data_IF_928235616212
#
_entry.id   IF_928235616212
#
_cell.length_a   1.000
_cell.length_b   1.000
_cell.length_c   1.000
_cell.angle_alpha   90.00
_cell.angle_beta   90.00
_cell.angle_gamma   90.00
#
_symmetry.space_group_name_H-M   'P 1'
#
loop_
_entity.id
_entity.type
_entity.pdbx_description
1 polymer ?
#
# COMPACT_ATOMS: atom_id res chain seq x y z
N UNK A 1 6.71 7.23 -5.85
CA UNK A 1 8.33 6.18 -5.70
C UNK A 1 9.50 6.80 -5.29
N UNK A 2 9.74 8.39 -4.79
CA UNK A 2 10.88 8.10 -3.85
C UNK A 2 10.68 8.02 -2.65
N UNK A 3 9.85 8.18 -2.06
CA UNK A 3 8.93 8.20 -0.41
C UNK A 3 9.68 6.61 0.07
N UNK A 4 8.59 5.64 -1.06
CA UNK A 4 8.50 4.32 -0.66
C UNK A 4 9.96 3.77 -0.57
N UNK A 5 11.07 4.04 -1.88
CA UNK A 5 12.32 4.06 -2.28
C UNK A 5 12.85 4.45 -0.43
N UNK A 6 12.93 5.48 0.16
CA UNK A 6 13.26 5.87 1.17
C UNK A 6 13.21 4.70 2.36
N UNK A 7 11.88 4.14 2.55
CA UNK A 7 11.19 3.54 4.19
C UNK A 7 12.10 1.86 3.42
N UNK A 8 11.85 1.72 2.35
CA UNK A 8 12.26 0.39 1.39
C UNK A 8 14.20 0.02 1.99
N UNK A 9 14.63 1.42 1.38
CA UNK A 9 16.22 1.40 1.75
C UNK A 9 16.38 1.08 3.27
N UNK A 10 15.67 1.38 4.30
CA UNK A 10 15.87 1.66 5.78
C UNK A 10 16.02 -0.13 6.17
N UNK A 11 17.61 -0.56 6.80
CA UNK A 11 17.43 -1.57 7.71
C UNK A 11 16.14 -2.04 8.42
N UNK A 12 16.38 -3.42 8.81
CA UNK A 12 15.09 -3.70 9.07
C UNK A 12 15.26 -3.21 10.62
N UNK A 13 16.31 -3.07 11.28
CA UNK A 13 16.29 -2.52 12.86
C UNK A 13 15.75 -1.22 12.93
N UNK A 14 16.15 -0.40 11.74
CA UNK A 14 15.28 1.25 11.83
C UNK A 14 13.94 1.11 11.43
N UNK A 15 14.01 0.49 10.57
CA UNK A 15 12.38 -0.14 10.30
C UNK A 15 11.30 -0.22 11.79
N UNK A 16 11.75 -1.62 12.32
CA UNK A 16 11.05 -1.74 13.41
C UNK A 16 11.04 -0.91 14.11
N UNK A 17 12.38 0.15 14.67
CA UNK A 17 12.11 1.16 15.73
C UNK A 17 10.96 2.38 15.02
N UNK A 18 10.73 2.72 14.04
CA UNK A 18 9.63 3.35 13.52
C UNK A 18 8.29 3.01 13.70
N UNK A 19 8.35 1.50 13.46
CA UNK A 19 7.01 0.78 14.08
C UNK A 19 6.57 0.77 15.38
N UNK A 20 7.44 0.44 16.16
CA UNK A 20 7.28 -0.05 17.67
C UNK A 20 7.28 1.74 18.20
N UNK A 21 7.65 2.79 17.70
CA UNK A 21 6.84 4.54 17.83
C UNK A 21 5.63 4.17 17.74
N UNK A 22 5.38 4.00 16.19
CA UNK A 22 3.88 4.15 15.54
C UNK A 22 2.64 2.98 17.19
N UNK A 23 3.20 1.69 17.28
CA UNK A 23 2.42 1.15 18.10
C UNK A 23 2.21 1.98 19.71
N UNK A 24 3.53 2.30 20.08
CA UNK A 24 3.69 3.06 21.43
C UNK A 24 2.64 4.10 21.29
N UNK A 25 2.64 4.56 20.45
CA UNK A 25 1.58 6.00 20.21
C UNK A 25 0.31 5.65 19.89
N UNK A 26 -0.07 4.13 19.50
CA UNK A 26 -1.69 3.85 19.25
C UNK A 26 -1.64 3.57 20.84
N UNK A 27 -0.86 2.68 21.37
CA UNK A 27 -1.07 2.42 23.12
C UNK A 27 -1.77 4.22 23.81
N UNK A 28 -0.88 4.54 23.65
CA UNK A 28 -1.55 6.02 24.57
C UNK A 28 -2.72 6.64 23.89
N UNK A 29 -3.01 5.99 22.93
CA UNK A 29 -4.88 6.35 22.48
C UNK A 29 -5.84 5.41 22.50
N UNK A 30 -5.26 4.32 23.73
CA UNK A 30 -5.72 3.74 23.85
C UNK A 30 -6.27 1.84 22.91
N UNK A 31 -5.36 2.05 21.48
CA UNK A 31 -4.97 1.10 21.07
C UNK A 31 -4.14 0.05 21.40
N UNK A 32 -4.27 -0.47 22.36
CA UNK A 32 -3.20 -1.57 22.72
C UNK A 32 -3.04 -3.07 21.59
N UNK A 33 -2.81 -3.08 20.82
CA UNK A 33 -2.57 -4.01 19.41
C UNK A 33 -1.65 -5.30 20.51
N UNK A 34 -0.17 -4.24 21.11
CA UNK A 34 0.59 -5.28 21.70
C UNK A 34 0.46 -6.06 22.81
N UNK A 35 -0.27 -5.77 23.57
CA UNK A 35 -1.27 -6.51 24.58
C UNK A 35 -1.70 -7.96 24.25
N UNK A 36 -2.48 -7.67 23.22
CA UNK A 36 -3.72 -8.72 22.73
C UNK A 36 -2.88 -9.56 21.62
N UNK A 37 -1.76 -9.34 21.04
CA UNK A 37 -1.39 -10.21 20.16
C UNK A 37 0.00 -10.11 20.10
N UNK A 38 1.05 -9.48 21.05
CA UNK A 38 2.49 -9.61 21.02
C UNK A 38 3.13 -8.60 20.06
N UNK A 39 4.01 -8.06 20.88
CA UNK A 39 5.00 -6.88 19.73
C UNK A 39 5.83 -6.78 18.70
N UNK A 40 5.70 -8.45 18.42
CA UNK A 40 6.18 -8.74 17.13
C UNK A 40 5.02 -9.26 16.21
N UNK A 41 4.04 -9.17 16.49
CA UNK A 41 2.82 -9.40 15.87
C UNK A 41 1.92 -8.22 15.57
N UNK A 42 2.09 -7.19 16.25
CA UNK A 42 1.74 -5.59 16.04
C UNK A 42 2.59 -5.11 15.00
N UNK A 43 4.14 -5.27 14.94
CA UNK A 43 5.08 -5.16 13.90
C UNK A 43 5.24 -4.85 13.15
N UNK A 44 4.87 -6.40 12.80
CA UNK A 44 4.59 -6.89 10.90
C UNK A 44 2.93 -6.28 10.67
N UNK A 45 1.89 -6.44 11.57
CA UNK A 45 1.09 -5.46 10.80
C UNK A 45 0.76 -4.48 10.99
N UNK A 46 1.75 -3.18 11.62
CA UNK A 46 1.62 -1.79 11.37
C UNK A 46 2.62 -2.11 10.80
N UNK A 47 3.75 -2.53 9.59
CA UNK A 47 4.27 -2.09 8.52
C UNK A 47 3.92 -3.09 7.73
N UNK A 48 2.89 -4.15 7.44
CA UNK A 48 2.33 -4.60 6.33
C UNK A 48 1.14 -3.14 6.10
N UNK A 49 0.51 -3.21 6.86
CA UNK A 49 -0.20 -2.00 6.93
C UNK A 49 -0.04 -0.89 5.67
N UNK A 50 1.25 0.04 6.62
CA UNK A 50 1.94 1.14 5.89
C UNK A 50 2.12 0.68 4.34
N UNK A 51 2.35 -0.16 3.89
CA UNK A 51 3.19 -0.61 2.72
C UNK A 51 1.99 -0.60 1.96
N UNK A 52 0.82 -1.33 2.46
CA UNK A 52 -0.56 -1.46 1.64
C UNK A 52 -1.22 0.32 1.40
N UNK A 53 -0.74 0.77 2.43
CA UNK A 53 -0.98 2.48 2.05
C UNK A 53 -0.41 3.13 1.06
N UNK A 54 0.91 2.64 1.25
CA UNK A 54 1.77 3.18 0.47
C UNK A 54 1.47 3.12 -1.38
N UNK A 55 1.53 1.70 -1.56
CA UNK A 55 1.10 1.29 -2.60
C UNK A 55 -0.30 1.89 -3.49
N UNK A 56 -1.40 1.87 -2.25
CA UNK A 56 -2.49 2.50 -2.45
C UNK A 56 -2.50 3.62 -2.78
N UNK A 57 -1.60 4.71 -2.59
CA UNK A 57 -1.48 6.34 -2.32
C UNK A 57 -0.57 6.16 -4.12
N UNK A 58 -0.23 5.10 -4.31
CA UNK A 58 0.68 5.45 -5.90
C UNK A 58 -0.27 4.75 -6.73
N UNK A 59 -0.65 3.94 -6.70
CA UNK A 59 -1.55 3.44 -7.65
C UNK A 59 -2.74 4.36 -8.36
N UNK A 60 -3.37 5.32 -6.61
CA UNK A 60 -4.23 6.20 -6.96
C UNK A 60 -3.84 7.44 -8.07
N UNK A 61 -1.94 8.02 -7.42
CA UNK A 61 -1.61 9.15 -8.31
C UNK A 61 -1.04 8.73 -9.83
N UNK A 62 -0.92 7.42 -9.87
CA UNK A 62 -0.58 7.14 -11.69
C UNK A 62 -2.27 6.78 -11.65
N UNK A 63 -3.28 6.50 -11.47
CA UNK A 63 -4.02 6.67 -11.66
C UNK A 63 -4.91 7.92 -12.63
N UNK A 64 -4.95 8.94 -11.47
CA UNK A 64 -5.07 10.38 -11.69
C UNK A 64 -4.01 10.98 -12.91
N UNK A 65 -2.66 10.97 -12.85
CA UNK A 65 -1.87 11.25 -13.63
C UNK A 65 -2.50 10.33 -15.26
N UNK A 66 -2.43 8.84 -15.43
CA UNK A 66 -2.75 8.87 -16.38
C UNK A 66 -3.98 9.23 -17.31
N UNK A 67 -5.01 9.29 -16.27
CA UNK A 67 -6.69 9.89 -16.47
C UNK A 67 -6.94 11.07 -17.08
N UNK A 68 -5.95 11.95 -16.68
CA UNK A 68 -5.33 13.37 -17.40
C UNK A 68 -4.67 13.68 -18.55
N UNK A 69 -3.77 12.67 -18.67
CA UNK A 69 -2.66 12.37 -19.84
C UNK A 69 -3.48 11.84 -21.23
N UNK A 70 -4.39 10.67 -20.62
CA UNK A 70 -5.22 9.38 -21.44
C UNK A 70 -6.61 10.00 -21.73
N UNK A 71 -7.36 9.74 -22.84
CA UNK A 71 -8.66 10.20 -22.34
C UNK A 71 -9.56 8.98 -22.27
N UNK A 72 -8.74 8.29 -22.25
CA UNK A 72 -9.38 6.40 -22.16
C UNK A 72 -8.97 5.77 -21.02
N UNK A 73 -10.14 5.33 -20.37
CA UNK A 73 -10.23 4.42 -19.00
C UNK A 73 -9.26 3.54 -18.73
N UNK A 74 -7.98 3.48 -18.96
CA UNK A 74 -6.79 2.73 -18.82
C UNK A 74 -6.52 2.16 -17.58
N UNK A 75 -7.17 1.90 -16.76
CA UNK A 75 -7.14 1.69 -15.21
C UNK A 75 -5.89 0.30 -15.18
N UNK A 76 -5.82 -0.31 -16.44
CA UNK A 76 -5.09 -1.57 -16.36
C UNK A 76 -3.19 -1.28 -15.97
N UNK A 77 -3.15 -0.15 -16.66
CA UNK A 77 -1.77 0.80 -17.05
C UNK A 77 -1.06 0.77 -15.54
N UNK A 78 -1.93 1.96 -14.51
CA UNK A 78 -1.10 2.26 -13.24
C UNK A 78 -1.35 0.90 -12.58
N UNK A 79 -2.37 0.01 -12.46
CA UNK A 79 -2.23 -1.55 -11.75
C UNK A 79 -1.25 -2.17 -12.15
N UNK A 80 -0.77 -2.19 -13.42
CA UNK A 80 0.60 -3.23 -13.53
C UNK A 80 1.29 -2.26 -13.16
N UNK A 81 1.94 -1.17 -13.30
CA UNK A 81 3.19 -0.34 -13.25
C UNK A 81 3.26 -0.35 -11.58
N UNK A 82 2.15 -0.35 -10.53
CA UNK A 82 2.36 -0.25 -9.30
C UNK A 82 2.53 -1.80 -8.70
N UNK A 83 2.24 -3.13 -9.20
CA UNK A 83 2.38 -4.10 -8.98
C UNK A 83 4.15 -4.65 -9.22
N UNK A 84 4.41 -4.13 -10.65
CA UNK A 84 6.00 -4.20 -10.74
C UNK A 84 7.01 -3.23 -10.20
N UNK A 85 6.23 -2.41 -9.48
CA UNK A 85 7.40 -1.94 -8.59
C UNK A 85 7.00 -2.28 -7.13
N UNK A 86 5.80 -2.99 -7.01
CA UNK A 86 5.90 -3.55 -5.42
C UNK A 86 6.63 -4.96 -5.84
N UNK A 87 7.43 -5.50 -6.50
CA UNK A 87 8.14 -7.00 -6.91
C UNK A 87 9.31 -6.10 -6.77
N UNK A 88 9.80 -5.01 -7.22
CA UNK A 88 10.91 -4.61 -7.62
C UNK A 88 11.54 -4.06 -5.97
N UNK A 89 10.76 -3.40 -5.42
CA UNK A 89 10.52 -3.13 -4.04
C UNK A 89 11.10 -4.39 -2.99
N UNK A 90 10.29 -5.19 -2.98
CA UNK A 90 10.27 -6.60 -2.10
C UNK A 90 11.75 -7.38 -2.91
N UNK A 91 11.97 -7.72 -3.69
CA UNK A 91 13.34 -7.76 -4.52
C UNK A 91 14.88 -6.73 -3.66
N UNK A 92 14.12 -5.37 -4.22
CA UNK A 92 15.58 -4.80 -3.34
C UNK A 92 15.86 -4.95 -1.92
N UNK A 93 14.18 -5.03 -0.78
CA UNK A 93 14.58 -5.62 0.41
C UNK A 93 15.23 -6.52 0.55
N UNK A 94 15.66 -7.90 -0.27
CA UNK A 94 16.13 -8.65 0.54
C UNK A 94 17.84 -8.73 0.03
N UNK A 95 18.33 -7.67 -0.29
CA UNK A 95 19.61 -7.16 -0.40
C UNK A 95 19.99 -6.38 1.17
N UNK A 96 18.68 -6.17 2.00
CA UNK A 96 18.60 -5.08 3.24
C UNK A 96 18.81 -5.80 3.87
N UNK A 97 20.08 -5.68 5.11
CA UNK A 97 20.29 -6.79 6.29
C UNK A 97 19.08 -6.80 7.30
N UNK A 98 18.42 -7.76 8.00
CA UNK A 98 17.74 -7.65 8.88
C UNK A 98 16.17 -7.57 7.80
N UNK A 99 16.03 -7.61 6.50
CA UNK A 99 14.87 -7.53 5.99
C UNK A 99 14.60 -9.23 5.22
N UNK A 100 13.77 -9.94 5.39
CA UNK A 100 12.89 -10.78 4.61
C UNK A 100 11.97 -10.87 3.92
N UNK A 101 12.58 -10.27 2.81
CA UNK A 101 11.68 -10.32 1.57
C UNK A 101 10.52 -11.58 1.23
N UNK A 102 9.22 -11.45 0.72
CA UNK A 102 8.48 -12.80 0.50
C UNK A 102 7.52 -12.45 -0.47
N UNK A 103 7.70 -13.30 -1.14
CA UNK A 103 6.66 -13.69 -2.15
C UNK A 103 4.93 -12.89 -2.06
N UNK A 104 4.90 -13.53 -0.75
CA UNK A 104 3.26 -13.05 0.48
C UNK A 104 3.41 -11.94 0.82
N UNK A 105 4.32 -11.19 0.30
CA UNK A 105 4.58 -9.38 0.71
C UNK A 105 4.01 -8.54 -0.04
N UNK A 106 4.70 -9.16 -1.72
CA UNK A 106 4.05 -8.69 -2.98
C UNK A 106 2.20 -9.11 -2.95
N UNK A 107 2.11 -9.94 -2.42
CA UNK A 107 0.49 -10.16 -2.52
C UNK A 107 -0.30 -9.32 -1.63
N UNK A 108 0.11 -9.31 -0.61
CA UNK A 108 -0.54 -8.11 0.48
C UNK A 108 -0.34 -6.53 0.06
N UNK A 109 0.48 -6.16 -0.50
CA UNK A 109 0.74 -4.94 -1.09
C UNK A 109 -0.17 -5.02 -2.14
N UNK A 110 -0.44 -5.72 -3.29
CA UNK A 110 -1.47 -5.63 -4.30
C UNK A 110 -2.97 -5.49 -3.76
N UNK A 111 -3.11 -6.16 -2.73
CA UNK A 111 -4.39 -5.80 -1.96
C UNK A 111 -4.60 -3.62 -1.56
N UNK A 112 -3.50 -3.24 -1.77
CA UNK A 112 -3.80 -1.41 -2.17
C UNK A 112 -4.35 -1.37 -3.21
N UNK A 113 -4.01 -1.73 -4.44
CA UNK A 113 -4.22 -1.59 -5.77
C UNK A 113 -5.72 -2.79 -5.78
N UNK A 114 -5.75 -3.69 -5.38
CA UNK A 114 -7.24 -3.66 -4.98
C UNK A 114 -8.14 -2.84 -4.73
N UNK A 115 -7.87 -2.57 -3.92
CA UNK A 115 -8.99 -1.60 -2.93
C UNK A 115 -9.04 0.21 -3.59
N UNK A 116 -8.23 0.11 -4.71
CA UNK A 116 -8.04 1.28 -4.83
C UNK A 116 -9.10 0.97 -6.62
N UNK A 117 -9.04 0.10 -7.04
CA UNK A 117 -9.54 -0.34 -8.23
C UNK A 117 -10.78 -0.13 -7.89
N UNK A 118 -11.63 -0.96 -6.61
CA UNK A 118 -12.56 -0.71 -6.19
C UNK A 118 -13.49 0.52 -5.94
N UNK A 119 -12.70 1.28 -5.40
CA UNK A 119 -13.58 2.78 -5.40
C UNK A 119 -13.56 3.32 -6.36
N UNK A 120 -12.74 3.54 -7.58
CA UNK A 120 -12.69 3.88 -8.54
C UNK A 120 -13.66 3.05 -9.52
N UNK A 121 -13.98 1.57 -9.59
CA UNK A 121 -15.48 1.00 -10.22
C UNK A 121 -16.58 1.37 -9.78
N UNK A 122 -16.58 1.92 -8.27
CA UNK A 122 -17.48 2.18 -7.51
C UNK A 122 -18.04 3.98 -7.84
N UNK A 123 -16.97 4.89 -8.20
CA UNK A 123 -17.03 5.63 -8.19
C UNK A 123 -17.65 6.04 -10.08
N UNK A 124 -17.12 5.23 -11.35
CA UNK A 124 -17.05 5.08 -12.48
C UNK A 124 -18.68 4.76 -12.46
N UNK A 125 -19.14 3.58 -11.60
CA UNK A 125 -20.65 2.67 -11.86
C UNK A 125 -21.47 4.51 -11.19
N UNK A 126 -21.33 5.20 -9.95
CA UNK A 126 -22.19 6.00 -9.92
C UNK A 126 -22.09 7.59 -10.80
N UNK A 127 -21.61 7.16 -11.53
CA UNK A 127 -21.42 8.65 -12.77
C UNK A 127 -22.21 8.42 -13.40
N UNK A 128 -22.07 6.50 -14.09
CA UNK A 128 -22.74 6.24 -15.33
C UNK A 128 -24.57 6.15 -15.05
N UNK A 129 -24.61 6.21 -13.53
CA UNK A 129 -26.12 6.21 -12.82
C UNK A 129 -26.81 7.41 -12.93
N UNK A 130 -26.24 8.55 -12.71
CA UNK A 130 -25.91 9.76 -13.01
C UNK A 130 -26.22 10.24 -14.42
N UNK A 131 -25.71 9.70 -15.27
CA UNK A 131 -25.64 10.35 -16.89
C UNK A 131 -26.71 9.19 -17.61
N UNK A 132 -27.12 8.23 -16.66
CA UNK A 132 -28.27 7.29 -17.80
C UNK A 132 -29.22 6.96 -16.59
N UNK A 133 -29.68 7.89 -16.07
CA UNK A 133 -30.82 7.03 -14.72
C UNK A 133 -32.10 6.46 -16.16
N UNK A 134 -31.41 5.00 -15.15
CA UNK A 134 -32.55 3.94 -15.26
C UNK A 134 -34.28 3.98 -14.47
N UNK A 135 -35.06 4.35 -16.05
CA UNK A 135 -36.25 4.57 -15.90
C UNK A 135 -37.29 3.35 -14.78
#
# INVERSE_FOLDING_TARGET
MGLIFFFSSQNGTASDSNSYFLINLLGKIGVNISSSMGISVANFIVRKTAHVTEYFILFMLLYFGFKRTYLKNIIIYPAIITILYSISDEFHQLFIEGRSGRIKDVFIDSIGVLIGLLIIGIKNKVKEQKTYPRA
#
